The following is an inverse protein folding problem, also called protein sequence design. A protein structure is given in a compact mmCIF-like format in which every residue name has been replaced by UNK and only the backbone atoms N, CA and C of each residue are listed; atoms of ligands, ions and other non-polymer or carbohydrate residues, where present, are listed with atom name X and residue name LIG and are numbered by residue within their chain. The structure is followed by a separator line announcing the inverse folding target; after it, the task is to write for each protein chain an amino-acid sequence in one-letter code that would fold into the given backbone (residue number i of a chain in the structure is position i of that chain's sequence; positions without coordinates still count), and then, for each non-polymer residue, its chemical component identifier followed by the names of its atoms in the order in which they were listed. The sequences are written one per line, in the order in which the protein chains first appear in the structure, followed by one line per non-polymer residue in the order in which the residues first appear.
data_IF_695090221325
#
_entry.id   IF_695090221325
#
_cell.length_a   1.000
_cell.length_b   1.000
_cell.length_c   1.000
_cell.angle_alpha   90.00
_cell.angle_beta   90.00
_cell.angle_gamma   90.00
#
_symmetry.space_group_name_H-M   'P 1'
#
loop_
_entity.id
_entity.type
_entity.pdbx_description
1 polymer ?
#
# COMPACT_ATOMS: atom_id res chain seq x y z
N UNK A 1 -14.15 -20.07 -55.26
CA UNK A 1 -14.66 -18.82 -54.62
C UNK A 1 -13.90 -18.87 -53.14
N UNK A 2 -12.81 -18.08 -52.63
CA UNK A 2 -12.06 -17.75 -51.57
C UNK A 2 -12.75 -17.60 -50.60
N UNK A 3 -12.47 -18.30 -48.80
CA UNK A 3 -13.29 -18.31 -47.89
C UNK A 3 -12.22 -17.48 -47.21
N UNK A 4 -12.42 -16.18 -46.89
CA UNK A 4 -12.22 -15.23 -46.15
C UNK A 4 -12.11 -15.90 -44.61
N UNK A 5 -10.55 -16.41 -44.16
CA UNK A 5 -10.43 -16.39 -43.29
C UNK A 5 -10.56 -15.17 -42.12
N UNK A 6 -11.28 -15.31 -41.06
CA UNK A 6 -11.91 -14.03 -40.56
C UNK A 6 -10.53 -14.28 -39.47
N UNK A 7 -9.69 -13.84 -38.82
CA UNK A 7 -8.28 -13.65 -38.18
C UNK A 7 -8.82 -12.79 -37.04
N UNK A 8 -9.51 -13.43 -36.07
CA UNK A 8 -9.21 -13.16 -34.52
C UNK A 8 -8.39 -13.10 -33.92
N UNK A 9 -7.79 -11.77 -34.25
CA UNK A 9 -6.57 -11.32 -33.12
C UNK A 9 -7.74 -11.16 -31.94
N UNK A 10 -7.21 -12.09 -30.87
CA UNK A 10 -7.71 -11.82 -29.74
C UNK A 10 -6.53 -11.31 -28.30
N UNK A 11 -6.66 -10.26 -28.52
CA UNK A 11 -6.11 -8.71 -27.82
C UNK A 11 -6.62 -9.24 -26.33
N UNK A 12 -5.66 -10.57 -25.92
CA UNK A 12 -5.87 -10.45 -24.29
C UNK A 12 -5.75 -9.36 -23.29
N UNK A 13 -6.53 -8.68 -23.46
CA UNK A 13 -6.65 -7.80 -22.27
C UNK A 13 -6.27 -8.34 -21.02
N UNK A 14 -5.44 -8.30 -20.93
CA UNK A 14 -4.73 -8.96 -19.93
C UNK A 14 -5.71 -7.97 -18.35
N UNK A 15 -6.22 -8.96 -17.78
CA UNK A 15 -7.21 -9.09 -16.69
C UNK A 15 -6.14 -7.99 -15.74
N UNK A 16 -7.14 -6.67 -15.30
CA UNK A 16 -6.12 -6.37 -14.26
C UNK A 16 -6.16 -7.12 -12.64
N UNK A 17 -6.77 -8.06 -12.73
CA UNK A 17 -6.79 -9.01 -11.31
C UNK A 17 -5.26 -9.77 -10.90
N UNK A 18 -4.10 -9.27 -11.72
CA UNK A 18 -3.45 -9.97 -11.11
C UNK A 18 -2.33 -8.74 -10.50
N UNK A 19 -2.40 -7.73 -10.78
CA UNK A 19 -1.90 -6.64 -9.94
C UNK A 19 -2.18 -6.20 -8.60
N UNK A 20 -3.22 -7.22 -7.84
CA UNK A 20 -3.30 -6.65 -6.72
C UNK A 20 -2.57 -7.64 -5.81
N UNK A 21 -2.52 -8.79 -6.64
CA UNK A 21 -1.64 -9.78 -5.48
C UNK A 21 0.29 -9.59 -5.63
N UNK A 22 0.89 -8.88 -6.34
CA UNK A 22 1.79 -8.57 -6.78
C UNK A 22 2.35 -7.10 -5.75
N UNK A 23 1.54 -6.31 -4.84
CA UNK A 23 1.94 -4.95 -4.52
C UNK A 23 2.74 -5.72 -3.04
N UNK A 24 1.69 -6.78 -2.13
CA UNK A 24 2.47 -7.39 -1.57
C UNK A 24 3.39 -7.98 -1.55
N UNK A 25 3.45 -9.16 -1.87
CA UNK A 25 4.44 -10.00 -2.35
C UNK A 25 5.54 -9.38 -2.74
N UNK A 26 5.75 -8.16 -3.48
CA UNK A 26 6.65 -7.36 -3.80
C UNK A 26 6.99 -6.41 -2.31
N UNK A 27 6.50 -6.12 -1.94
CA UNK A 27 6.93 -5.01 -0.62
C UNK A 27 7.68 -6.45 0.62
N UNK A 28 7.14 -7.47 0.50
CA UNK A 28 7.36 -8.53 1.48
C UNK A 28 9.25 -8.97 0.97
N UNK A 29 9.21 -8.50 -0.25
CA UNK A 29 10.61 -9.17 -0.80
C UNK A 29 11.67 -8.06 -0.58
N UNK A 30 11.20 -6.84 -0.55
CA UNK A 30 11.93 -5.66 -0.26
C UNK A 30 13.14 -6.26 1.16
N UNK A 31 14.47 -5.50 1.04
CA UNK A 31 14.89 -5.71 2.23
C UNK A 31 14.76 -4.89 3.60
N UNK A 32 14.78 -4.35 5.06
CA UNK A 32 14.19 -3.85 5.53
C UNK A 32 14.06 -2.11 5.39
N UNK A 33 15.31 -2.13 4.94
CA UNK A 33 15.66 -0.90 4.95
C UNK A 33 14.68 -0.01 4.00
N UNK A 34 13.84 -0.90 2.81
CA UNK A 34 13.69 -0.77 1.81
C UNK A 34 11.76 -0.61 2.02
N UNK A 35 11.52 -1.46 2.84
CA UNK A 35 10.12 -1.53 3.69
C UNK A 35 10.19 -0.59 4.80
N UNK A 36 11.39 -0.03 5.20
CA UNK A 36 11.12 0.87 6.29
C UNK A 36 10.81 2.38 5.96
N UNK A 37 12.03 2.40 4.35
CA UNK A 37 11.56 3.86 3.62
C UNK A 37 10.56 3.81 3.20
N UNK A 38 9.56 2.39 3.06
CA UNK A 38 8.14 2.97 1.94
C UNK A 38 7.13 2.96 2.82
N UNK A 39 7.09 2.20 4.15
CA UNK A 39 6.58 3.03 5.10
C UNK A 39 6.15 4.40 5.46
N UNK A 40 8.02 5.02 5.35
CA UNK A 40 7.98 6.49 5.88
C UNK A 40 7.06 7.12 4.47
N UNK A 41 7.43 6.66 3.55
CA UNK A 41 7.33 7.44 2.49
C UNK A 41 5.49 7.79 2.04
N UNK A 42 4.86 6.47 2.76
CA UNK A 42 3.45 6.54 3.11
C UNK A 42 2.78 7.24 4.01
N UNK A 43 3.29 7.17 4.74
CA UNK A 43 3.31 8.23 6.15
C UNK A 43 3.16 9.39 5.42
N UNK A 44 4.59 10.04 5.24
CA UNK A 44 4.40 11.10 4.77
C UNK A 44 3.79 12.23 2.98
N UNK A 45 3.67 10.98 2.55
CA UNK A 45 2.07 10.59 1.66
C UNK A 45 0.70 11.62 2.21
N UNK A 46 0.64 10.14 3.85
CA UNK A 46 -0.59 10.88 4.53
C UNK A 46 -0.51 12.31 5.35
N UNK A 47 0.88 12.75 5.61
CA UNK A 47 0.80 13.90 6.18
C UNK A 47 0.27 15.13 5.36
N UNK A 48 0.65 14.79 3.70
CA UNK A 48 0.77 16.02 2.94
C UNK A 48 -0.85 15.99 2.53
N UNK A 49 -1.10 15.04 2.78
CA UNK A 49 -2.86 15.23 2.27
C UNK A 49 -3.64 15.74 3.54
N UNK A 50 -3.52 15.35 3.96
CA UNK A 50 -3.84 16.15 5.35
C UNK A 50 -3.37 17.35 5.73
N UNK A 51 -2.43 17.83 5.38
CA UNK A 51 -1.98 19.25 5.42
C UNK A 51 -2.85 20.25 4.78
N UNK A 52 -3.45 19.58 3.61
CA UNK A 52 -4.02 20.32 2.61
C UNK A 52 -5.55 20.17 2.71
N UNK A 53 -6.14 19.35 3.75
CA UNK A 53 -7.55 18.66 3.65
C UNK A 53 -8.13 19.50 5.08
N UNK A 54 -7.39 18.73 6.02
CA UNK A 54 -7.64 19.12 7.27
C UNK A 54 -6.37 19.69 8.09
N UNK A 55 -6.34 20.83 8.53
CA UNK A 55 -4.77 21.73 9.09
C UNK A 55 -4.63 21.04 10.51
N UNK A 56 -6.27 21.63 11.59
CA UNK A 56 -6.34 20.97 12.58
C UNK A 56 -6.24 19.10 13.40
N UNK A 57 -6.59 18.45 12.41
CA UNK A 57 -6.08 16.87 12.04
C UNK A 57 -4.92 16.72 12.11
N UNK A 58 -4.19 17.73 10.98
CA UNK A 58 -2.65 17.26 10.37
C UNK A 58 -2.02 17.54 11.72
N UNK A 59 -2.16 18.41 12.63
CA UNK A 59 -0.98 18.54 13.83
C UNK A 59 -1.41 17.41 14.55
N UNK A 60 -2.43 17.27 14.75
CA UNK A 60 -2.70 15.61 15.40
C UNK A 60 -1.98 14.47 15.18
N UNK A 61 -2.17 14.06 13.65
CA UNK A 61 -1.27 13.26 13.10
C UNK A 61 -0.34 13.32 13.08
N UNK A 62 0.22 14.54 12.64
CA UNK A 62 1.70 14.94 12.63
C UNK A 62 2.47 14.58 14.23
N UNK A 63 2.45 15.21 15.09
CA UNK A 63 2.81 15.05 16.97
C UNK A 63 2.61 13.03 16.73
N UNK A 64 1.75 12.77 16.61
CA UNK A 64 1.39 11.02 16.88
C UNK A 64 2.47 10.11 16.01
N UNK A 65 2.49 10.94 14.58
CA UNK A 65 3.62 9.76 13.77
C UNK A 65 4.77 10.25 14.27
N UNK A 66 5.06 11.09 14.71
CA UNK A 66 6.42 11.68 14.59
C UNK A 66 7.20 10.80 16.54
N UNK A 67 6.02 10.80 17.12
CA UNK A 67 5.92 9.95 18.21
C UNK A 67 6.41 8.69 18.09
N UNK A 68 6.11 7.95 16.68
CA UNK A 68 6.12 6.50 16.83
C UNK A 68 7.56 6.35 16.79
N UNK A 69 8.06 4.55 16.73
CA UNK A 69 9.12 4.64 16.38
C UNK A 69 8.92 3.72 15.35
N UNK A 70 9.72 3.92 13.72
CA UNK A 70 8.98 3.63 12.80
C UNK A 70 9.31 2.07 12.40
N UNK A 71 10.99 1.39 13.02
CA UNK A 71 10.65 -0.02 13.24
C UNK A 71 9.81 -0.83 13.81
N UNK A 72 9.45 0.01 14.81
CA UNK A 72 7.52 -0.74 15.62
C UNK A 72 6.62 -1.30 14.27
N UNK A 73 6.45 0.19 14.08
CA UNK A 73 5.25 0.19 12.73
C UNK A 73 5.73 -0.57 11.78
N UNK A 74 6.81 -0.62 11.24
CA UNK A 74 7.34 -1.72 10.15
C UNK A 74 7.32 -3.21 10.69
N UNK A 75 7.34 -3.02 11.55
CA UNK A 75 6.89 -4.50 12.43
C UNK A 75 5.67 -5.10 12.30
N UNK A 76 4.77 -4.01 12.81
CA UNK A 76 3.19 -4.06 12.90
C UNK A 76 2.50 -4.56 11.57
N UNK A 77 3.10 -3.05 10.30
CA UNK A 77 2.61 -3.61 9.47
C UNK A 77 2.89 -4.90 8.83
N UNK A 78 4.10 -5.68 8.93
CA UNK A 78 4.70 -6.73 8.37
C UNK A 78 3.38 -7.99 8.81
N UNK A 79 2.80 -7.59 10.38
CA UNK A 79 2.58 -8.44 10.62
C UNK A 79 0.86 -8.57 10.12
N UNK A 80 0.42 -7.27 10.56
CA UNK A 80 -0.92 -7.10 9.92
C UNK A 80 -1.27 -7.80 8.77
N UNK A 81 -0.19 -8.11 7.49
CA UNK A 81 -0.47 -8.32 6.00
C UNK A 81 -0.14 -9.92 5.62
N UNK A 82 0.89 -10.41 6.99
CA UNK A 82 0.75 -11.87 7.38
C UNK A 82 -0.37 -12.26 7.66
N UNK A 83 -1.54 -11.90 9.03
CA UNK A 83 -2.27 -12.19 8.99
C UNK A 83 -3.41 -11.46 8.15
N UNK A 84 -3.58 -10.36 7.60
CA UNK A 84 -4.64 -10.50 6.43
C UNK A 84 -4.20 -10.12 5.08
N UNK A 85 -4.07 -11.26 4.56
CA UNK A 85 -2.99 -10.85 2.93
C UNK A 85 -4.30 -9.95 1.98
N UNK A 86 -5.47 -10.18 2.38
CA UNK A 86 -6.75 -9.91 1.20
C UNK A 86 -7.47 -9.22 1.74
N UNK A 87 -7.36 -8.43 3.21
CA UNK A 87 -8.05 -7.29 3.72
C UNK A 87 -8.24 -6.18 2.30
N UNK A 88 -7.40 -5.87 2.20
CA UNK A 88 -7.55 -4.62 1.13
C UNK A 88 -7.27 -4.42 -0.47
N UNK A 89 -7.85 -3.99 -1.23
CA UNK A 89 -7.21 -4.03 -2.67
C UNK A 89 -5.60 -3.07 -2.86
N UNK A 90 -5.44 -2.09 -1.24
CA UNK A 90 -4.31 -1.70 -1.24
C UNK A 90 -3.56 -2.26 -0.19
N UNK A 91 -3.23 -3.40 -0.21
CA UNK A 91 -3.20 -4.57 1.27
C UNK A 91 -1.58 -3.38 2.42
N UNK A 92 -0.72 -3.05 1.16
CA UNK A 92 0.54 -2.45 1.83
C UNK A 92 -0.29 -0.78 2.53
N UNK A 93 -0.67 -0.05 1.84
CA UNK A 93 -1.22 1.16 3.14
C UNK A 93 -2.41 1.26 3.29
N UNK A 94 -3.41 0.44 3.12
CA UNK A 94 -3.99 -0.85 4.34
C UNK A 94 -3.22 -0.95 5.59
N UNK A 95 -2.44 -2.05 5.86
CA UNK A 95 -1.25 -2.19 6.73
C UNK A 95 -0.93 -0.86 7.37
N UNK A 96 -0.11 -0.25 6.86
CA UNK A 96 0.27 1.17 7.35
C UNK A 96 -0.67 1.89 7.97
N UNK A 97 -2.00 1.84 6.96
CA UNK A 97 -3.30 3.22 8.25
C UNK A 97 -3.68 2.35 9.32
N UNK A 98 -3.74 0.68 9.23
CA UNK A 98 -4.42 0.39 10.32
C UNK A 98 -3.17 0.79 11.74
N UNK A 99 -1.90 -0.10 11.05
CA UNK A 99 -0.70 0.11 12.48
C UNK A 99 -0.81 1.50 12.87
N UNK A 100 -0.84 2.63 12.02
CA UNK A 100 -0.68 3.76 12.92
C UNK A 100 -1.88 3.81 13.20
N UNK A 101 -3.00 3.88 13.23
CA UNK A 101 -4.51 3.88 14.05
C UNK A 101 -4.40 3.24 14.89
N UNK A 102 -3.52 2.48 15.21
CA UNK A 102 -3.66 1.81 16.69
C UNK A 102 -3.21 3.01 17.54
N UNK A 103 -2.18 3.58 16.93
CA UNK A 103 -1.23 4.52 18.00
C UNK A 103 -1.39 5.95 18.04
N UNK A 104 -2.14 6.13 17.36
CA UNK A 104 -2.94 7.39 16.70
C UNK A 104 -4.61 7.38 16.87
#
# INVERSE_FOLDING_TARGET
MRLLLIGFVLVAVSTPVLAEKTETSEFLRLSADHQAAYVAGILQGMSYVMFNYDRTGYEKWDACVHAQNLEATVADVLRLLNENPNESRNPVPWAVTRAVGKHC
#
